data_IF_506884698382
#
_entry.id   IF_506884698382
#
_cell.length_a   1.000
_cell.length_b   1.000
_cell.length_c   1.000
_cell.angle_alpha   90.00
_cell.angle_beta   90.00
_cell.angle_gamma   90.00
#
_symmetry.space_group_name_H-M   'P 1'
#
loop_
_entity.id
_entity.type
_entity.pdbx_description
1 polymer ?
#
# COMPACT_ATOMS: atom_id res chain seq x y z
N UNK A 1 33.26 -23.80 29.22
CA UNK A 1 34.15 -22.36 27.93
C UNK A 1 33.75 -23.02 26.50
N UNK A 2 34.10 -24.09 26.16
CA UNK A 2 34.19 -24.08 24.22
C UNK A 2 32.59 -24.46 24.28
N UNK A 3 32.17 -25.31 24.73
CA UNK A 3 30.31 -26.25 24.53
C UNK A 3 29.83 -24.62 25.07
N UNK A 4 29.83 -23.83 25.78
CA UNK A 4 28.96 -22.48 26.22
C UNK A 4 29.03 -21.84 25.14
N UNK A 5 30.46 -21.26 24.42
CA UNK A 5 30.67 -20.54 22.96
C UNK A 5 29.67 -20.73 21.96
N UNK A 6 29.83 -22.39 21.82
CA UNK A 6 28.97 -23.13 20.91
C UNK A 6 27.18 -22.95 20.59
N UNK A 7 26.99 -23.04 22.20
CA UNK A 7 25.78 -22.90 22.31
C UNK A 7 25.38 -20.85 21.97
N UNK A 8 25.81 -20.47 22.46
CA UNK A 8 25.91 -18.73 22.50
C UNK A 8 25.77 -18.54 20.97
N UNK A 9 26.43 -19.17 20.42
CA UNK A 9 26.53 -18.87 18.56
C UNK A 9 25.35 -19.59 18.05
N UNK A 10 24.94 -20.72 18.26
CA UNK A 10 23.68 -20.90 17.86
C UNK A 10 22.54 -20.11 17.99
N UNK A 11 22.07 -19.71 19.35
CA UNK A 11 21.41 -18.52 19.38
C UNK A 11 21.26 -17.55 19.25
N UNK A 12 22.44 -17.03 19.16
CA UNK A 12 22.79 -15.68 17.74
C UNK A 12 22.53 -16.29 16.11
N UNK A 13 22.86 -17.10 15.74
CA UNK A 13 22.25 -17.23 14.68
C UNK A 13 20.69 -17.44 14.17
N UNK A 14 19.98 -18.09 15.30
CA UNK A 14 18.73 -17.81 15.47
C UNK A 14 18.02 -17.04 15.41
N UNK A 15 18.72 -15.89 16.28
CA UNK A 15 18.32 -14.27 16.51
C UNK A 15 18.27 -13.60 15.19
N UNK A 16 19.21 -13.79 14.97
CA UNK A 16 19.69 -13.52 13.18
C UNK A 16 18.61 -13.54 12.04
N UNK A 17 18.67 -14.48 12.02
CA UNK A 17 17.49 -15.13 11.24
C UNK A 17 16.21 -14.95 11.32
N UNK A 18 15.67 -14.75 12.58
CA UNK A 18 14.50 -14.33 12.99
C UNK A 18 14.29 -12.76 12.52
N UNK A 19 15.29 -12.05 13.17
CA UNK A 19 15.23 -10.45 12.33
C UNK A 19 15.39 -10.44 11.05
N UNK A 20 15.98 -11.20 10.84
CA UNK A 20 16.80 -10.74 9.16
C UNK A 20 14.80 -10.72 7.88
N UNK A 21 13.85 -11.80 8.42
CA UNK A 21 12.93 -12.09 8.29
C UNK A 21 11.87 -10.88 7.98
N UNK A 22 11.80 -9.98 9.24
CA UNK A 22 11.58 -9.04 9.79
C UNK A 22 11.38 -8.12 9.19
N UNK A 23 12.83 -7.72 8.80
CA UNK A 23 13.12 -6.74 8.36
C UNK A 23 12.87 -6.61 6.80
N UNK A 24 12.86 -7.98 5.81
CA UNK A 24 12.00 -7.85 4.45
C UNK A 24 10.74 -7.44 4.33
N UNK A 25 9.81 -8.18 6.05
CA UNK A 25 8.64 -7.94 5.53
C UNK A 25 8.25 -6.43 5.70
N UNK A 26 9.20 -5.65 6.78
CA UNK A 26 8.94 -4.41 6.84
C UNK A 26 9.45 -3.69 5.15
N UNK A 27 10.50 -3.90 5.12
CA UNK A 27 11.26 -3.16 3.98
C UNK A 27 9.81 -2.87 2.44
N UNK A 28 9.33 -4.41 2.46
CA UNK A 28 8.22 -4.04 1.61
C UNK A 28 7.23 -3.71 1.92
N UNK A 29 6.53 -3.60 2.81
CA UNK A 29 5.49 -2.69 3.34
C UNK A 29 5.61 -0.84 2.94
N UNK A 30 7.03 -0.82 3.43
CA UNK A 30 7.24 0.55 3.05
C UNK A 30 7.76 1.06 1.87
N UNK A 31 8.29 -0.03 1.03
CA UNK A 31 8.04 0.03 -0.68
C UNK A 31 6.72 0.43 -1.28
N UNK A 32 5.85 -0.53 -0.84
CA UNK A 32 4.29 -0.49 -1.41
C UNK A 32 4.06 1.08 -1.16
N UNK A 33 3.77 1.45 0.47
CA UNK A 33 3.81 2.73 0.74
C UNK A 33 4.56 4.21 0.10
N UNK A 34 5.24 3.97 -0.17
CA UNK A 34 5.85 5.29 -0.83
C UNK A 34 5.30 5.08 -2.51
N UNK A 35 4.90 3.72 -2.98
CA UNK A 35 4.66 3.40 -4.55
C UNK A 35 3.57 4.16 -4.65
N UNK A 36 2.74 3.44 -3.18
CA UNK A 36 1.40 4.42 -3.09
C UNK A 36 1.23 6.05 -2.95
N UNK A 37 2.35 6.53 -2.19
CA UNK A 37 2.40 8.19 -2.17
C UNK A 37 2.47 8.57 -3.71
N UNK A 38 3.69 8.24 -4.25
CA UNK A 38 3.83 8.72 -5.56
C UNK A 38 2.96 8.13 -6.44
N UNK A 39 2.55 7.23 -6.62
CA UNK A 39 1.45 7.10 -7.96
C UNK A 39 0.03 7.93 -7.91
N UNK A 40 -0.22 7.94 -6.39
CA UNK A 40 -1.87 8.94 -6.50
C UNK A 40 -1.13 10.39 -6.67
N UNK A 41 0.28 10.82 -6.59
CA UNK A 41 0.75 12.57 -6.59
C UNK A 41 1.10 12.82 -8.21
N UNK A 42 1.28 11.67 -8.77
CA UNK A 42 0.90 11.26 -10.25
C UNK A 42 0.29 11.21 -11.41
N UNK A 43 -0.56 10.57 -10.46
CA UNK A 43 -2.18 10.54 -11.05
C UNK A 43 -3.16 11.38 -10.96
N UNK A 44 -2.87 12.54 -10.05
CA UNK A 44 -3.39 13.78 -9.85
C UNK A 44 -4.90 13.60 -9.09
N UNK A 45 -5.25 12.03 -8.29
CA UNK A 45 -6.08 11.78 -7.52
C UNK A 45 -6.07 12.80 -6.48
N UNK A 46 -7.59 13.20 -6.11
CA UNK A 46 -7.79 14.02 -5.00
C UNK A 46 -7.47 13.66 -3.83
N UNK A 47 -6.16 13.96 -3.17
CA UNK A 47 -5.92 13.78 -1.38
C UNK A 47 -5.41 14.51 -0.99
N UNK A 48 -6.13 15.61 -0.24
CA UNK A 48 -5.35 16.78 0.66
C UNK A 48 -4.14 16.65 1.44
N UNK A 49 -4.31 14.94 1.70
CA UNK A 49 -2.81 14.55 2.20
C UNK A 49 -2.30 13.25 1.79
N UNK A 50 -1.45 12.91 0.57
CA UNK A 50 -1.19 11.66 -0.12
C UNK A 50 -0.69 10.74 0.55
N UNK A 51 -0.01 10.98 1.97
CA UNK A 51 0.14 10.40 3.14
C UNK A 51 -0.58 9.25 4.00
N UNK A 52 -1.83 10.14 4.51
CA UNK A 52 -2.94 10.02 4.97
C UNK A 52 -3.74 9.25 4.14
N UNK A 53 -3.98 9.81 2.76
CA UNK A 53 -4.72 8.70 1.82
C UNK A 53 -4.04 7.25 1.81
N UNK A 54 -2.69 7.23 1.63
CA UNK A 54 -2.47 5.98 1.31
C UNK A 54 -2.37 4.96 2.62
N UNK A 55 -1.86 6.01 3.65
CA UNK A 55 -2.44 5.13 5.71
C UNK A 55 -4.07 4.92 5.32
N UNK A 56 -4.83 5.53 5.51
CA UNK A 56 -6.41 5.14 5.39
C UNK A 56 -6.96 3.97 4.22
N UNK A 57 -6.06 3.99 3.10
CA UNK A 57 -6.25 2.96 2.39
C UNK A 57 -5.43 1.77 2.43
N UNK A 58 -4.22 1.53 3.07
CA UNK A 58 -3.77 0.31 3.61
C UNK A 58 -4.49 -0.37 4.91
N UNK A 59 -4.81 0.47 5.90
CA UNK A 59 -6.13 0.14 6.83
C UNK A 59 -7.71 -0.11 6.08
N UNK A 60 -8.25 0.54 4.99
CA UNK A 60 -9.31 -0.22 4.39
C UNK A 60 -9.36 -1.36 3.43
N UNK A 61 -8.39 -1.30 2.72
CA UNK A 61 -7.83 -2.87 1.98
C UNK A 61 -6.60 -2.93 2.06
N UNK A 62 -6.24 -4.10 2.44
CA UNK A 62 -4.49 -3.85 2.79
C UNK A 62 -4.39 -4.96 1.64
N UNK A 63 -5.50 -5.99 0.83
CA UNK A 63 -5.54 -6.80 0.15
C UNK A 63 -4.92 -5.85 -1.10
N UNK A 64 -5.69 -5.18 -1.38
CA UNK A 64 -5.50 -4.55 -2.74
C UNK A 64 -4.03 -3.33 -2.73
N UNK A 65 -3.52 -3.11 -1.82
CA UNK A 65 -1.95 -2.93 -1.43
C UNK A 65 -1.03 -3.51 -1.70
N UNK A 66 -0.65 -4.94 -1.20
CA UNK A 66 -0.25 -5.42 -0.93
C UNK A 66 -0.16 -6.59 -2.02
N UNK A 67 -1.67 -6.76 -3.44
CA UNK A 67 -1.54 -7.14 -4.36
C UNK A 67 -0.88 -6.38 -5.91
N UNK A 68 -1.41 -4.83 -5.45
CA UNK A 68 -0.75 -3.76 -6.48
C UNK A 68 1.25 -3.56 -6.09
N UNK A 69 1.21 -3.69 -5.31
CA UNK A 69 2.43 -3.35 -4.35
C UNK A 69 2.68 -1.96 -4.08
N UNK A 70 1.48 -0.92 -3.99
CA UNK A 70 1.67 0.11 -3.54
C UNK A 70 0.67 0.54 -4.86
N UNK A 71 0.35 0.18 -6.15
CA UNK A 71 0.27 1.19 -7.24
C UNK A 71 -1.59 1.13 -7.85
N UNK A 72 -2.37 1.93 -7.09
CA UNK A 72 -3.51 1.69 -6.53
C UNK A 72 -4.62 2.61 -7.30
N UNK A 73 -3.86 3.90 -8.26
CA UNK A 73 -4.14 4.94 -8.91
C UNK A 73 -5.46 4.13 -9.72
N UNK A 74 -5.12 3.48 -10.47
CA UNK A 74 -5.74 2.49 -11.81
C UNK A 74 -7.12 2.51 -10.98
N UNK A 75 -6.78 1.69 -9.90
CA UNK A 75 -8.08 1.19 -9.38
C UNK A 75 -9.13 1.81 -8.54
N UNK A 76 -8.63 3.42 -8.05
CA UNK A 76 -8.72 4.59 -7.41
C UNK A 76 -10.34 5.50 -8.51
N UNK A 77 -9.29 4.95 -9.65
CA UNK A 77 -10.10 6.21 -10.71
C UNK A 77 -11.09 5.00 -11.55
N UNK A 78 -11.10 4.06 -11.21
CA UNK A 78 -12.09 3.09 -11.93
C UNK A 78 -13.45 3.07 -10.85
N UNK A 79 -12.95 2.77 -9.66
CA UNK A 79 -14.17 2.99 -8.49
C UNK A 79 -14.63 4.35 -8.18
N UNK A 80 -14.06 5.18 -8.92
CA UNK A 80 -14.51 6.95 -8.64
C UNK A 80 -15.67 6.46 -9.21
N UNK A 81 -17.39 6.86 -8.50
CA UNK A 81 -18.28 7.19 -9.02
C UNK A 81 -18.42 8.12 -10.42
N UNK A 82 -18.49 7.80 -11.90
CA UNK A 82 -18.74 8.14 -12.84
C UNK A 82 -19.84 9.41 -12.37
N UNK A 83 -19.91 10.53 -12.17
CA UNK A 83 -20.48 11.36 -12.18
C UNK A 83 -21.26 11.25 -13.13
N UNK A 84 -22.50 10.98 -12.94
CA UNK A 84 -23.83 11.25 -14.10
C UNK A 84 -23.57 12.07 -14.63
N UNK A 85 -23.26 12.42 -15.86
CA UNK A 85 -23.58 13.46 -16.43
C UNK A 85 -25.34 12.84 -16.50
N UNK A 86 -25.83 14.07 -15.88
CA UNK A 86 -27.17 14.18 -15.99
C UNK A 86 -27.56 14.32 -17.33
N UNK A 87 -27.88 13.90 -18.50
CA UNK A 87 -28.79 14.16 -19.55
C UNK A 87 -29.73 14.64 -19.62
N UNK A 88 -29.90 15.50 -19.52
CA UNK A 88 -31.10 16.76 -19.43
C UNK A 88 -31.69 17.18 -21.40
N UNK A 89 -32.25 15.85 -21.17
CA UNK A 89 -32.88 15.73 -23.19
C UNK A 89 -34.45 15.76 -22.15
N UNK A 90 -34.88 17.15 -22.41
CA UNK A 90 -35.87 17.41 -22.31
C UNK A 90 -36.25 18.52 -23.43
N UNK A 91 -36.68 18.70 -24.81
CA UNK A 91 -36.89 19.83 -25.54
C UNK A 91 -38.00 18.42 -26.08
N UNK A 92 -39.55 18.48 -25.41
CA UNK A 92 -40.84 17.98 -25.29
C UNK A 92 -41.29 18.77 -26.28
N UNK A 93 -41.54 17.96 -27.61
CA UNK A 93 -42.20 18.08 -28.81
C UNK A 93 -44.13 18.40 -28.27
N UNK A 94 -44.35 19.36 -28.17
CA UNK A 94 -46.01 19.12 -28.53
C UNK A 94 -46.89 20.99 -29.20
#
# INVERSE_FOLDING_TARGET
>A
MKATAIILFIIAVEIALLIGLRIQEQYQETRYFNNCVEDIKIAKIKADDPIAFCSGLVRQDPYLFTFNKGKVAKYLKENEPKSEKKSDNNKEQK
#
